data_IF_250622108283
#
_entry.id   IF_250622108283
#
_cell.length_a   1.000
_cell.length_b   1.000
_cell.length_c   1.000
_cell.angle_alpha   90.00
_cell.angle_beta   90.00
_cell.angle_gamma   90.00
#
_symmetry.space_group_name_H-M   'P 1'
#
loop_
_entity.id
_entity.type
_entity.pdbx_description
1 polymer ?
#
# COMPACT_ATOMS: atom_id res chain seq x y z
N UNK A 1 37.91 -7.18 -22.59
CA UNK A 1 36.30 -5.77 -21.85
C UNK A 1 36.09 -6.53 -21.07
N UNK A 2 36.07 -5.79 -19.95
CA UNK A 2 35.28 -5.99 -18.61
C UNK A 2 33.45 -5.53 -19.34
N UNK A 3 32.68 -6.54 -19.29
CA UNK A 3 31.06 -6.34 -19.39
C UNK A 3 30.56 -6.07 -18.07
N UNK A 4 30.01 -4.63 -18.30
CA UNK A 4 28.90 -4.09 -17.33
C UNK A 4 28.44 -4.89 -16.46
N UNK A 5 28.15 -4.87 -14.87
CA UNK A 5 27.65 -5.19 -14.02
C UNK A 5 25.94 -4.86 -14.22
N UNK A 6 25.59 -6.23 -13.65
CA UNK A 6 23.86 -5.78 -14.05
C UNK A 6 23.25 -6.32 -12.46
N UNK A 7 22.37 -5.56 -12.15
CA UNK A 7 21.92 -5.23 -10.91
C UNK A 7 20.19 -5.29 -11.18
N UNK A 8 19.73 -5.92 -10.29
CA UNK A 8 17.75 -5.90 -10.63
C UNK A 8 17.50 -6.01 -9.36
N UNK A 9 16.31 -5.18 -9.07
CA UNK A 9 16.03 -4.93 -8.16
C UNK A 9 14.53 -4.58 -8.35
N UNK A 10 13.59 -4.53 -7.16
CA UNK A 10 11.87 -4.83 -6.91
C UNK A 10 11.62 -3.35 -6.42
N UNK A 11 11.02 -2.27 -7.30
CA UNK A 11 10.49 -1.09 -6.38
C UNK A 11 9.61 -1.23 -5.28
N UNK A 12 8.86 -2.00 -5.64
CA UNK A 12 7.95 -2.78 -4.37
C UNK A 12 7.59 -3.98 -4.31
N UNK A 13 6.29 -4.15 -3.40
CA UNK A 13 5.92 -5.93 -3.59
C UNK A 13 6.01 -6.60 -4.37
N UNK A 14 5.99 -7.71 -3.95
CA UNK A 14 5.93 -8.92 -4.84
C UNK A 14 4.86 -9.75 -4.70
N UNK A 15 3.97 -9.59 -5.39
CA UNK A 15 2.57 -10.36 -4.78
C UNK A 15 2.20 -11.70 -5.64
N UNK A 16 2.09 -11.87 -7.07
CA UNK A 16 1.93 -12.46 -8.07
C UNK A 16 3.34 -12.99 -9.01
N UNK A 17 3.63 -13.92 -9.15
CA UNK A 17 5.10 -14.74 -9.59
C UNK A 17 6.01 -13.95 -9.77
N UNK A 18 6.28 -13.82 -8.50
CA UNK A 18 7.17 -13.50 -7.26
C UNK A 18 8.10 -14.34 -7.76
N UNK A 19 8.50 -15.89 -7.52
CA UNK A 19 9.27 -16.81 -7.66
C UNK A 19 9.50 -16.93 -9.19
N UNK A 20 8.77 -16.68 -10.23
CA UNK A 20 9.02 -16.63 -11.97
C UNK A 20 9.70 -15.25 -12.00
N UNK A 21 8.85 -14.41 -11.47
CA UNK A 21 9.90 -13.08 -11.73
C UNK A 21 11.44 -12.84 -10.76
N UNK A 22 11.31 -13.71 -10.16
CA UNK A 22 13.21 -13.92 -9.34
C UNK A 22 14.06 -14.27 -10.08
N UNK A 23 13.26 -15.99 -10.77
CA UNK A 23 14.14 -16.68 -11.38
C UNK A 23 13.90 -16.36 -13.00
N UNK A 24 13.50 -15.50 -13.45
CA UNK A 24 13.68 -14.81 -14.89
C UNK A 24 15.13 -13.96 -14.34
N UNK A 25 15.18 -13.19 -13.09
CA UNK A 25 16.30 -12.45 -13.36
C UNK A 25 17.53 -13.14 -12.44
N UNK A 26 17.91 -14.13 -12.44
CA UNK A 26 18.71 -15.42 -11.58
C UNK A 26 20.42 -15.20 -12.99
N UNK A 27 20.29 -14.71 -14.03
CA UNK A 27 21.25 -14.46 -14.63
C UNK A 27 22.00 -12.88 -14.26
N UNK A 28 21.50 -12.02 -13.71
CA UNK A 28 22.26 -10.45 -13.27
C UNK A 28 23.77 -10.95 -12.27
N UNK A 29 24.15 -10.39 -11.85
CA UNK A 29 25.33 -10.24 -10.87
C UNK A 29 25.00 -10.21 -9.52
N UNK A 30 23.89 -9.12 -9.70
CA UNK A 30 23.45 -8.72 -7.99
C UNK A 30 21.61 -8.65 -8.27
N UNK A 31 21.11 -9.68 -7.52
CA UNK A 31 19.41 -9.11 -7.30
C UNK A 31 19.24 -8.84 -5.88
N UNK A 32 18.85 -7.94 -5.73
CA UNK A 32 18.36 -7.07 -4.72
C UNK A 32 16.85 -7.31 -4.18
N UNK A 33 16.66 -7.98 -3.03
CA UNK A 33 15.40 -8.96 -2.48
C UNK A 33 14.75 -7.46 -0.95
N UNK A 34 13.62 -7.55 -1.98
CA UNK A 34 12.80 -6.67 -0.32
C UNK A 34 12.63 -7.36 0.95
N UNK A 35 12.27 -8.69 1.02
CA UNK A 35 11.97 -9.35 2.32
C UNK A 35 13.14 -10.54 2.49
N UNK A 36 13.08 -11.14 3.60
CA UNK A 36 13.64 -12.25 4.47
C UNK A 36 12.68 -13.36 3.46
N UNK A 37 11.38 -13.32 3.31
CA UNK A 37 10.92 -14.30 2.68
C UNK A 37 11.02 -14.57 1.05
N UNK A 38 11.23 -13.11 0.55
CA UNK A 38 11.84 -13.02 -0.92
C UNK A 38 13.05 -13.88 -1.16
N UNK A 39 13.54 -13.34 -0.26
CA UNK A 39 15.28 -14.34 -0.47
C UNK A 39 14.67 -15.59 -0.63
N UNK A 40 14.73 -16.25 0.86
CA UNK A 40 14.06 -17.80 1.18
C UNK A 40 13.34 -18.58 -0.23
N UNK A 41 12.43 -17.92 -0.42
CA UNK A 41 11.66 -18.16 -1.51
C UNK A 41 12.47 -18.38 -3.36
N UNK A 42 13.40 -17.02 -3.15
CA UNK A 42 14.03 -17.54 -4.41
C UNK A 42 15.37 -18.53 -4.45
N UNK A 43 15.63 -18.95 -3.30
CA UNK A 43 17.14 -19.81 -2.57
C UNK A 43 16.49 -21.15 -2.69
N UNK A 44 15.02 -21.35 -2.13
CA UNK A 44 14.78 -22.83 -2.21
C UNK A 44 13.80 -22.99 -3.84
N UNK A 45 13.61 -21.72 -4.79
CA UNK A 45 13.40 -22.26 -6.22
C UNK A 45 14.72 -22.23 -6.97
N UNK A 46 15.80 -21.72 -6.57
CA UNK A 46 17.46 -22.01 -7.25
C UNK A 46 17.20 -24.01 -6.99
N UNK A 47 17.57 -24.02 -5.48
CA UNK A 47 17.34 -25.29 -4.86
C UNK A 47 17.10 -26.22 -5.95
N UNK A 48 15.40 -26.35 -5.67
CA UNK A 48 14.79 -27.21 -6.72
C UNK A 48 15.46 -27.05 -8.13
N UNK A 49 15.67 -26.30 -8.90
CA UNK A 49 16.31 -26.52 -10.21
C UNK A 49 17.94 -26.40 -10.03
N UNK A 50 18.53 -26.65 -9.28
CA UNK A 50 19.84 -26.65 -9.57
C UNK A 50 20.81 -26.15 -9.75
N UNK A 51 20.00 -24.48 -9.38
CA UNK A 51 20.73 -23.34 -9.89
C UNK A 51 21.30 -22.19 -8.74
N UNK A 52 22.42 -21.83 -8.82
CA UNK A 52 23.23 -20.77 -7.75
C UNK A 52 22.39 -19.54 -7.73
N UNK A 53 21.89 -19.24 -6.06
CA UNK A 53 21.68 -18.31 -5.55
C UNK A 53 22.33 -17.36 -5.19
N UNK A 54 23.60 -17.71 -5.21
CA UNK A 54 24.77 -16.54 -4.45
C UNK A 54 24.48 -15.07 -4.42
N UNK A 55 23.60 -15.02 -5.69
CA UNK A 55 23.72 -13.20 -6.54
C UNK A 55 22.72 -12.76 -5.63
N UNK A 56 21.91 -13.38 -4.78
CA UNK A 56 20.57 -12.28 -3.93
C UNK A 56 20.97 -12.35 -2.96
N UNK A 57 20.64 -10.76 -2.49
CA UNK A 57 20.95 -9.96 -1.65
C UNK A 57 19.36 -9.21 -0.96
N UNK A 58 19.17 -9.26 0.68
CA UNK A 58 18.47 -8.62 0.94
C UNK A 58 18.64 -7.30 1.45
N UNK A 59 17.58 -6.13 0.68
CA UNK A 59 18.32 -4.80 0.48
C UNK A 59 17.21 -4.00 1.09
N UNK A 60 16.11 -4.98 1.75
CA UNK A 60 14.75 -4.09 2.02
C UNK A 60 14.30 -3.24 0.56
N UNK A 61 13.07 -2.54 1.00
CA UNK A 61 12.14 -1.88 0.16
C UNK A 61 13.29 -0.47 -0.07
N UNK A 62 13.34 -0.25 -1.01
CA UNK A 62 13.75 1.06 -1.51
C UNK A 62 12.56 1.95 -1.06
N UNK A 63 11.98 2.04 -1.13
CA UNK A 63 10.40 2.93 -0.66
C UNK A 63 10.52 3.45 0.69
N UNK A 64 10.83 2.41 1.76
CA UNK A 64 11.41 2.86 2.81
C UNK A 64 12.58 3.26 3.84
N UNK A 65 13.65 3.68 2.36
CA UNK A 65 14.98 4.12 2.81
C UNK A 65 14.88 6.24 3.18
N UNK A 66 13.94 5.96 2.54
CA UNK A 66 13.90 7.31 3.08
C UNK A 66 12.68 8.04 4.04
N UNK A 67 11.89 6.93 4.59
CA UNK A 67 11.13 6.98 5.40
C UNK A 67 11.33 7.19 7.22
N UNK A 68 10.89 8.68 7.82
CA UNK A 68 11.31 8.51 9.03
C UNK A 68 10.48 8.21 10.01
N UNK A 69 10.41 8.18 11.09
CA UNK A 69 9.34 7.64 12.19
C UNK A 69 9.10 9.31 12.11
N UNK A 70 7.91 9.02 12.80
CA UNK A 70 7.32 10.49 12.80
C UNK A 70 7.30 10.92 14.60
N UNK A 71 7.85 11.80 14.93
CA UNK A 71 8.26 12.38 16.26
C UNK A 71 7.21 13.02 17.00
N UNK A 72 6.27 13.52 16.68
CA UNK A 72 4.87 14.33 17.12
C UNK A 72 3.90 13.37 16.89
N UNK A 73 2.64 13.13 17.39
CA UNK A 73 1.03 13.62 17.01
C UNK A 73 0.49 14.64 16.35
N UNK A 74 0.41 14.87 15.15
CA UNK A 74 -0.67 15.40 14.47
C UNK A 74 -1.77 16.27 15.81
N UNK A 75 -1.95 17.47 15.49
CA UNK A 75 -3.10 18.01 16.56
C UNK A 75 -4.49 17.90 16.08
N UNK A 76 -4.59 17.43 14.86
CA UNK A 76 -5.71 17.48 14.08
C UNK A 76 -5.24 16.09 12.73
N UNK A 77 -6.19 14.77 13.61
CA UNK A 77 -5.37 13.33 12.97
C UNK A 77 -6.38 13.52 11.33
N UNK A 78 -6.37 13.43 10.83
CA UNK A 78 -6.91 12.90 9.59
C UNK A 78 -6.88 11.33 9.28
N UNK A 79 -7.87 10.72 8.60
CA UNK A 79 -7.90 9.44 7.88
C UNK A 79 -7.66 9.43 6.34
N UNK A 80 -6.87 8.87 5.85
CA UNK A 80 -6.16 9.16 4.29
C UNK A 80 -6.44 7.45 4.04
N UNK A 81 -7.37 7.52 2.84
CA UNK A 81 -7.71 6.36 2.15
C UNK A 81 -6.49 6.74 1.23
N UNK A 82 -5.49 5.43 0.64
CA UNK A 82 -5.12 5.69 -0.09
C UNK A 82 -5.30 4.28 -1.55
N UNK A 83 -5.69 5.24 -2.60
CA UNK A 83 -6.54 4.58 -3.65
C UNK A 83 -5.28 3.88 -4.11
N UNK A 84 -5.96 2.72 -4.97
CA UNK A 84 -4.62 2.05 -6.38
C UNK A 84 -5.42 1.59 -7.74
N UNK A 85 -4.86 2.13 -8.69
CA UNK A 85 -5.43 2.36 -9.69
C UNK A 85 -6.25 0.90 -10.26
N UNK A 86 -5.70 -0.33 -10.19
CA UNK A 86 -6.54 -1.53 -10.29
C UNK A 86 -6.86 -2.33 -9.74
N UNK A 87 -6.61 -1.77 -7.68
CA UNK A 87 -7.16 -2.61 -6.65
C UNK A 87 -8.26 -2.02 -6.13
N UNK A 88 -9.61 -2.18 -6.36
CA UNK A 88 -10.32 -3.41 -6.77
C UNK A 88 -10.64 -3.42 -7.85
N UNK A 89 -10.77 -4.25 -8.52
CA UNK A 89 -11.01 -3.77 -10.25
C UNK A 89 -12.31 -3.81 -10.68
N UNK A 90 -13.13 -4.48 -9.41
CA UNK A 90 -14.45 -4.54 -10.37
C UNK A 90 -15.38 -3.25 -9.56
N UNK A 91 -15.86 -2.65 -10.43
CA UNK A 91 -16.83 -1.47 -10.52
C UNK A 91 -17.81 -1.46 -8.89
N UNK A 92 -18.60 -2.68 -8.83
CA UNK A 92 -19.20 -2.84 -7.56
C UNK A 92 -18.52 -2.67 -6.22
N UNK A 93 -17.04 -2.98 -6.01
CA UNK A 93 -16.14 -3.21 -5.03
C UNK A 93 -15.98 -1.77 -5.01
N UNK A 94 -15.51 -1.07 -5.67
CA UNK A 94 -15.20 0.70 -5.83
C UNK A 94 -16.26 1.32 -5.28
N UNK A 95 -17.64 1.24 -5.64
CA UNK A 95 -18.64 2.30 -5.27
C UNK A 95 -18.74 1.83 -3.99
N UNK A 96 -18.69 0.27 -3.16
CA UNK A 96 -18.57 -0.26 -1.77
C UNK A 96 -17.73 0.89 -1.16
N UNK A 97 -16.69 1.05 -1.79
CA UNK A 97 -15.34 1.87 -1.00
C UNK A 97 -15.98 3.54 -0.37
N UNK A 98 -16.39 3.73 -1.78
CA UNK A 98 -16.99 5.18 -1.66
C UNK A 98 -17.81 5.23 -0.70
N UNK A 99 -18.99 4.31 -0.90
CA UNK A 99 -19.99 4.67 0.05
C UNK A 99 -19.13 4.27 1.74
N UNK A 100 -18.55 3.09 2.24
CA UNK A 100 -17.72 3.15 2.95
C UNK A 100 -17.36 4.58 3.59
N UNK A 101 -16.32 5.22 2.71
CA UNK A 101 -16.04 6.29 2.98
C UNK A 101 -16.78 7.69 3.50
N UNK A 102 -17.76 7.73 2.51
CA UNK A 102 -19.16 8.54 3.09
C UNK A 102 -19.46 8.51 4.08
N UNK A 103 -19.70 6.88 4.86
CA UNK A 103 -20.48 6.46 5.75
C UNK A 103 -19.28 6.88 7.01
N UNK A 104 -18.87 6.53 6.64
CA UNK A 104 -17.11 7.06 7.63
C UNK A 104 -17.07 8.60 8.10
N UNK A 105 -17.36 9.29 6.89
CA UNK A 105 -16.96 10.81 7.18
C UNK A 105 -18.66 11.10 7.86
N UNK A 106 -19.58 11.00 7.21
CA UNK A 106 -20.45 11.45 8.13
C UNK A 106 -20.46 10.90 9.92
N UNK A 107 -20.11 9.79 10.05
CA UNK A 107 -20.13 9.16 11.68
C UNK A 107 -18.77 9.93 12.48
N UNK A 108 -17.96 10.80 11.70
CA UNK A 108 -16.78 11.12 11.99
C UNK A 108 -17.15 12.82 12.05
N UNK A 109 -17.72 13.39 11.95
CA UNK A 109 -17.64 14.88 11.21
C UNK A 109 -16.50 15.89 11.60
N UNK A 110 -15.93 15.79 12.86
CA UNK A 110 -14.99 16.45 13.46
C UNK A 110 -13.57 16.32 12.93
N UNK A 111 -13.85 14.71 11.76
CA UNK A 111 -12.00 14.72 11.52
C UNK A 111 -12.63 14.62 9.73
N UNK A 112 -11.17 14.70 9.46
CA UNK A 112 -11.23 15.27 7.88
C UNK A 112 -11.07 13.90 7.17
N UNK A 113 -11.69 12.99 6.10
CA UNK A 113 -11.54 11.70 5.24
C UNK A 113 -11.10 12.61 4.62
N UNK A 114 -9.45 11.86 3.79
CA UNK A 114 -9.13 12.32 2.68
C UNK A 114 -9.14 11.35 1.95
N UNK A 115 -9.19 11.14 0.59
CA UNK A 115 -9.44 10.47 -0.66
C UNK A 115 -8.09 10.83 -1.44
N UNK A 116 -7.26 9.32 -1.56
CA UNK A 116 -5.98 10.17 -1.98
C UNK A 116 -6.09 9.58 -3.53
N UNK A 117 -6.03 9.73 -4.23
CA UNK A 117 -5.78 8.70 -5.61
C UNK A 117 -4.60 8.56 -5.78
N UNK A 118 -3.81 7.54 -6.62
CA UNK A 118 -2.73 7.59 -7.27
C UNK A 118 -2.28 8.74 -8.17
N UNK A 119 -3.08 8.75 -9.21
CA UNK A 119 -2.60 10.09 -10.08
C UNK A 119 -3.44 10.77 -10.40
N UNK A 120 -3.39 12.15 -10.70
CA UNK A 120 -4.24 13.18 -11.17
C UNK A 120 -4.72 12.66 -12.59
N UNK A 121 -6.01 13.53 -13.05
CA UNK A 121 -7.05 13.22 -13.86
C UNK A 121 -6.33 13.04 -15.65
N UNK A 122 -5.27 14.32 -14.99
CA UNK A 122 -4.04 14.62 -15.96
C UNK A 122 -3.10 13.82 -16.58
N UNK A 123 -2.36 12.86 -15.33
CA UNK A 123 -1.78 11.97 -15.91
C UNK A 123 -1.75 11.03 -16.89
N UNK A 124 -1.81 11.30 -18.16
CA UNK A 124 -1.49 9.72 -19.14
C UNK A 124 -0.96 9.04 -18.42
N UNK A 125 -1.47 7.60 -17.36
CA UNK A 125 -1.28 6.89 -17.32
C UNK A 125 -1.58 5.21 -17.95
N UNK A 126 -0.46 4.40 -18.09
CA UNK A 126 -0.83 2.71 -18.52
C UNK A 126 -2.39 1.70 -18.14
N UNK A 127 -2.61 2.50 -17.59
CA UNK A 127 -4.17 2.12 -16.71
C UNK A 127 -4.72 2.70 -16.73
N UNK A 128 -6.01 2.26 -17.86
CA UNK A 128 -7.29 2.58 -18.36
C UNK A 128 -8.47 2.92 -17.05
N UNK A 129 -8.64 2.44 -15.69
CA UNK A 129 -9.38 2.54 -14.63
C UNK A 129 -9.46 4.07 -13.87
N UNK A 130 -8.60 5.47 -14.18
CA UNK A 130 -8.52 6.33 -13.11
C UNK A 130 -9.33 7.46 -13.55
N UNK A 131 -10.21 7.68 -12.34
CA UNK A 131 -11.14 9.01 -11.85
C UNK A 131 -12.16 8.55 -11.37
N UNK A 132 -12.95 7.12 -11.32
CA UNK A 132 -13.91 6.65 -11.36
C UNK A 132 -14.82 7.26 -9.87
N UNK A 133 -13.41 6.30 -8.99
CA UNK A 133 -13.86 6.64 -7.65
C UNK A 133 -13.55 8.10 -7.33
N UNK A 134 -12.54 8.99 -7.62
CA UNK A 134 -12.01 10.39 -7.72
C UNK A 134 -13.21 11.46 -7.78
N UNK A 135 -14.07 10.83 -9.07
CA UNK A 135 -14.80 11.96 -9.64
C UNK A 135 -16.40 11.63 -8.53
N UNK A 136 -16.71 10.59 -7.87
CA UNK A 136 -17.47 10.19 -7.00
C UNK A 136 -17.56 10.93 -5.47
N UNK A 137 -16.23 10.67 -5.20
CA UNK A 137 -15.21 11.25 -3.81
C UNK A 137 -15.75 12.61 -4.13
N UNK A 138 -15.34 13.22 -4.96
CA UNK A 138 -15.46 14.82 -5.28
C UNK A 138 -16.55 15.32 -5.52
N UNK A 139 -17.63 14.38 -6.00
CA UNK A 139 -19.08 15.06 -6.19
C UNK A 139 -19.91 15.06 -4.29
N UNK A 140 -18.98 13.97 -3.80
CA UNK A 140 -19.43 13.55 -2.45
C UNK A 140 -19.24 15.11 -1.38
N UNK A 141 -17.96 15.49 -1.52
CA UNK A 141 -17.44 16.47 -1.20
C UNK A 141 -18.08 17.64 -0.78
N UNK A 142 -18.85 18.05 -2.33
CA UNK A 142 -19.28 19.19 -1.94
C UNK A 142 -20.69 19.50 -0.76
N UNK A 143 -20.97 18.29 -0.57
CA UNK A 143 -21.96 18.20 0.61
C UNK A 143 -21.81 17.54 1.76
N UNK A 144 -20.15 16.74 1.85
CA UNK A 144 -19.77 16.43 2.59
C UNK A 144 -18.24 17.22 3.33
N UNK A 145 -18.40 17.63 4.34
CA UNK A 145 -17.18 18.86 4.27
C UNK A 145 -16.28 18.34 4.64
N UNK A 146 -16.50 17.40 5.26
CA UNK A 146 -14.82 17.11 6.26
C UNK A 146 -14.26 15.35 5.06
N UNK A 147 -15.35 15.13 4.18
CA UNK A 147 -14.48 14.31 3.03
C UNK A 147 -13.98 14.98 1.84
N UNK A 148 -12.91 15.08 1.57
CA UNK A 148 -11.88 15.47 0.87
C UNK A 148 -11.41 14.80 -0.18
N UNK A 149 -10.71 15.31 -1.61
CA UNK A 149 -9.97 14.79 -2.34
C UNK A 149 -8.63 15.46 -2.69
N UNK A 150 -7.64 14.85 -2.24
CA UNK A 150 -5.86 15.09 -2.45
C UNK A 150 -5.27 14.44 -3.52
N UNK A 151 -4.51 15.18 -3.69
CA UNK A 151 -3.52 14.98 -5.01
C UNK A 151 -1.95 15.23 -4.30
N UNK A 152 -1.86 15.73 -2.77
CA UNK A 152 -0.66 15.41 -2.43
C UNK A 152 0.49 14.32 -2.43
N UNK A 153 1.34 14.56 -2.12
CA UNK A 153 2.63 12.78 -2.26
C UNK A 153 2.17 12.57 -0.94
N UNK A 154 2.33 11.16 -1.32
CA UNK A 154 1.55 10.07 0.12
C UNK A 154 2.82 10.58 1.53
N UNK A 155 3.53 10.59 1.19
CA UNK A 155 4.47 11.23 2.69
C UNK A 155 3.85 12.42 2.81
N UNK A 156 3.60 13.18 2.17
CA UNK A 156 3.41 14.75 2.62
C UNK A 156 2.00 14.53 3.90
N UNK A 157 0.65 13.69 3.01
CA UNK A 157 -0.26 13.35 3.75
C UNK A 157 0.13 12.45 5.09
N UNK A 158 1.01 11.89 4.92
CA UNK A 158 1.17 10.66 6.44
C UNK A 158 1.68 11.83 7.40
N UNK A 159 1.97 12.80 6.95
CA UNK A 159 2.76 13.31 8.14
C UNK A 159 1.49 13.90 9.23
N UNK A 160 0.15 14.04 8.71
CA UNK A 160 -0.27 14.68 9.28
C UNK A 160 -1.41 13.72 9.23
N UNK A 161 -1.32 12.35 9.26
CA UNK A 161 -2.17 11.57 8.73
C UNK A 161 -2.47 10.40 10.37
N UNK A 162 -3.94 10.73 10.72
CA UNK A 162 -3.80 9.81 12.24
C UNK A 162 -3.89 8.21 11.92
N UNK A 163 -4.58 7.85 10.61
CA UNK A 163 -4.95 6.65 10.14
C UNK A 163 -5.00 6.76 8.60
N UNK A 164 -4.26 5.68 8.26
CA UNK A 164 -3.69 5.08 6.83
C UNK A 164 -4.73 4.44 6.72
N UNK A 165 -5.29 4.45 5.39
CA UNK A 165 -6.54 3.08 5.23
C UNK A 165 -6.37 2.70 3.45
N UNK A 166 -5.95 1.49 2.97
CA UNK A 166 -6.02 1.23 1.80
C UNK A 166 -6.57 -0.32 1.99
N UNK A 167 -6.54 -0.63 0.64
CA UNK A 167 -6.97 -2.14 0.07
C UNK A 167 -5.28 -2.93 -0.25
N UNK A 168 -4.34 -2.87 -0.91
CA UNK A 168 -3.29 -3.10 -0.82
C UNK A 168 -2.16 -2.34 -1.14
N UNK A 169 -2.03 -0.88 -1.18
CA UNK A 169 -0.73 0.18 -1.77
C UNK A 169 0.57 -0.05 -0.13
N UNK A 170 1.20 0.35 -1.62
CA UNK A 170 2.81 0.45 -0.35
C UNK A 170 2.71 1.48 -0.08
N UNK A 171 1.41 2.65 0.33
CA UNK A 171 1.38 3.98 1.28
C UNK A 171 1.06 2.93 2.19
N UNK A 172 1.23 1.66 2.49
CA UNK A 172 0.66 0.77 3.69
C UNK A 172 2.29 0.84 5.18
N UNK A 173 2.96 0.14 3.97
CA UNK A 173 4.29 0.44 4.61
C UNK A 173 4.86 1.65 4.90
N UNK A 174 4.76 2.82 4.45
CA UNK A 174 5.49 3.62 4.47
C UNK A 174 4.71 4.76 5.68
N UNK A 175 3.62 4.20 5.95
CA UNK A 175 2.65 4.61 7.02
C UNK A 175 3.33 3.81 8.38
N UNK A 176 3.16 2.56 8.14
CA UNK A 176 3.91 1.44 9.22
C UNK A 176 5.17 1.83 9.99
N UNK A 177 5.97 2.49 9.03
CA UNK A 177 7.50 2.95 9.08
C UNK A 177 7.43 3.77 9.65
N UNK A 178 6.70 5.06 9.37
CA UNK A 178 6.46 6.48 10.41
C UNK A 178 5.71 6.53 11.39
N UNK A 179 4.92 5.36 12.08
CA UNK A 179 4.06 4.91 12.92
C UNK A 179 2.60 5.42 13.06
N UNK A 180 2.74 5.59 11.43
CA UNK A 180 0.52 5.89 11.71
C UNK A 180 0.14 4.85 11.91
N UNK A 181 -1.20 5.07 12.14
CA UNK A 181 -1.98 3.82 12.52
C UNK A 181 -2.44 3.30 10.41
N UNK A 182 -2.50 1.66 10.54
CA UNK A 182 -2.36 1.46 9.23
C UNK A 182 -3.83 0.66 9.47
N UNK A 183 -4.56 0.51 8.46
CA UNK A 183 -5.88 -0.42 8.10
C UNK A 183 -5.75 -0.75 6.84
N UNK A 184 -5.54 -2.41 6.77
CA UNK A 184 -5.94 -2.76 5.59
C UNK A 184 -7.70 -3.42 5.42
N UNK A 185 -8.11 -3.14 4.29
CA UNK A 185 -9.63 -3.00 4.08
C UNK A 185 -9.74 -4.49 4.00
N UNK A 186 -10.24 -5.49 5.08
CA UNK A 186 -10.92 -6.63 4.41
C UNK A 186 -12.13 -6.89 4.87
N UNK A 187 -13.23 -5.82 4.36
CA UNK A 187 -14.86 -6.36 3.65
C UNK A 187 -15.07 -6.83 2.59
N UNK A 188 -13.67 -6.70 1.46
CA UNK A 188 -14.04 -7.26 0.30
C UNK A 188 -13.30 -8.43 0.01
N UNK A 189 -12.94 -9.33 1.34
CA UNK A 189 -12.03 -10.54 1.40
C UNK A 189 -10.44 -9.96 1.30
N UNK A 190 -9.94 -11.26 2.06
CA UNK A 190 -8.20 -11.09 2.01
C UNK A 190 -7.53 -11.95 1.04
N UNK A 191 -7.52 -11.59 -0.31
CA UNK A 191 -7.17 -12.94 -1.20
C UNK A 191 -6.05 -11.75 -2.00
N UNK A 192 -4.95 -12.50 -2.86
CA UNK A 192 -4.08 -12.81 -3.82
C UNK A 192 -4.71 -11.31 -4.74
N UNK A 193 -6.00 -11.95 -5.17
CA UNK A 193 -6.49 -10.90 -6.48
C UNK A 193 -6.20 -9.52 -5.95
N UNK A 194 -6.72 -9.78 -4.72
CA UNK A 194 -6.75 -7.91 -4.19
C UNK A 194 -5.24 -7.51 -3.64
N UNK A 195 -4.27 -8.55 -3.18
CA UNK A 195 -2.80 -7.73 -3.03
C UNK A 195 -2.96 -8.45 -1.70
N UNK A 196 -3.63 -7.87 -0.68
CA UNK A 196 -3.98 -7.47 0.66
C UNK A 196 -3.62 -9.30 1.53
N UNK A 197 -3.45 -10.45 1.25
CA UNK A 197 -3.28 -11.39 1.96
C UNK A 197 -1.81 -10.95 2.15
N UNK A 198 -1.22 -10.23 1.26
CA UNK A 198 0.44 -9.82 1.72
C UNK A 198 0.34 -9.22 3.19
N UNK A 199 -0.57 -8.53 3.76
CA UNK A 199 -0.77 -8.26 5.39
C UNK A 199 -1.38 -8.98 5.73
N UNK A 200 -1.74 -9.96 5.54
CA UNK A 200 -2.41 -11.02 6.74
C UNK A 200 -2.00 -11.55 8.00
N UNK A 201 -0.44 -11.33 8.22
CA UNK A 201 -0.13 -11.39 9.65
C UNK A 201 0.46 -10.16 9.93
N UNK A 202 -0.32 -8.78 9.61
CA UNK A 202 0.90 -7.59 10.39
C UNK A 202 0.01 -6.44 10.96
N UNK A 203 -1.42 -7.72 11.57
CA UNK A 203 -2.15 -6.98 12.29
C UNK A 203 -2.90 -5.74 12.59
N UNK A 204 -2.80 -5.30 10.76
CA UNK A 204 -3.63 -4.31 10.17
C UNK A 204 -4.98 -4.89 9.19
N UNK A 205 -5.17 -5.73 9.23
CA UNK A 205 -6.55 -6.36 8.49
C UNK A 205 -7.73 -6.00 9.50
N UNK A 206 -8.43 -5.46 8.87
CA UNK A 206 -9.76 -4.27 9.33
C UNK A 206 -10.68 -3.90 8.53
N UNK A 207 -12.23 -4.68 8.86
CA UNK A 207 -13.11 -4.18 8.47
C UNK A 207 -13.38 -2.44 8.85
N UNK A 208 -14.09 -1.84 7.63
CA UNK A 208 -14.81 -0.20 8.33
C UNK A 208 -15.56 -0.46 8.97
N UNK A 209 -16.00 -1.29 9.92
CA UNK A 209 -16.75 -1.13 10.95
C UNK A 209 -16.01 -0.88 12.22
N UNK A 210 -14.53 -1.95 12.15
CA UNK A 210 -13.86 -1.86 13.04
C UNK A 210 -13.44 -0.31 12.60
N UNK A 211 -12.55 -0.28 11.75
CA UNK A 211 -11.93 1.47 11.24
C UNK A 211 -12.70 2.56 11.47
N UNK A 212 -14.11 2.29 11.99
CA UNK A 212 -15.31 3.03 12.62
C UNK A 212 -14.92 3.35 13.57
N UNK A 213 -14.80 1.86 14.58
CA UNK A 213 -14.82 2.22 16.08
C UNK A 213 -13.89 2.47 16.53
N UNK A 214 -12.37 2.49 15.98
CA UNK A 214 -11.37 2.76 16.26
C UNK A 214 -10.22 2.87 15.41
N UNK A 215 -9.95 4.16 14.38
CA UNK A 215 -9.47 4.53 13.61
C UNK A 215 -7.56 4.34 13.97
N UNK A 216 -7.52 5.14 15.06
CA UNK A 216 -6.27 6.02 15.43
C UNK A 216 -5.62 5.26 15.88
N UNK A 217 -5.82 3.98 16.61
CA UNK A 217 -4.85 2.87 17.19
C UNK A 217 -3.90 2.25 16.84
N UNK A 218 -2.97 2.16 16.40
CA UNK A 218 -2.15 1.26 15.64
C UNK A 218 -2.07 -0.06 15.93
N UNK A 219 -2.04 -1.20 15.11
CA UNK A 219 -2.59 -2.71 15.28
C UNK A 219 -1.45 -3.69 15.04
N UNK A 220 -0.62 -2.77 13.98
CA UNK A 220 0.24 -3.80 13.52
C UNK A 220 1.78 -4.03 14.42
N UNK A 221 2.09 -5.44 13.94
CA UNK A 221 3.23 -6.00 14.53
C UNK A 221 4.20 -5.45 14.22
N UNK A 222 5.28 -4.95 15.01
CA UNK A 222 6.19 -4.42 15.04
C UNK A 222 7.52 -5.23 14.64
N UNK A 223 7.40 -6.23 14.34
CA UNK A 223 8.37 -7.42 14.00
C UNK A 223 8.07 -7.59 12.46
N UNK A 224 6.49 -7.17 12.02
CA UNK A 224 6.16 -7.73 11.09
C UNK A 224 7.07 -6.77 9.39
N UNK A 225 7.22 -5.63 10.04
CA UNK A 225 7.73 -4.79 9.08
C UNK A 225 9.47 -4.91 9.41
#
# INVERSE_FOLDING_TARGET
SQRPVLVSAYPGILFRFALEGMLDRSGVDLLCLNSQQDLDTYRRGCAALGMDSSNAVLTGLPILWRVEKRKKEPEISSIVFFEQPSIPVHPLQRRYLCRQLKELALAKPGTPIIFKPRTSSLERTLHRSHGEMASVIDRMSETIPNLQLSFKPSLRLLRHCGCAITVSSTAALESMAMGVSTKIVSDLGVTETLGNHFFAESGCIASFEEIGEDPFTPTHDKGWL
#
